data_IF_776108470392
#
_entry.id   IF_776108470392
#
_cell.length_a   1.000
_cell.length_b   1.000
_cell.length_c   1.000
_cell.angle_alpha   90.00
_cell.angle_beta   90.00
_cell.angle_gamma   90.00
#
_symmetry.space_group_name_H-M   'P 1'
#
loop_
_entity.id
_entity.type
_entity.pdbx_description
1 polymer ?
#
# COMPACT_ATOMS: atom_id res chain seq x y z
N UNK A 1 -3.22 -7.77 4.00
CA UNK A 1 -2.37 -7.31 4.68
C UNK A 1 -2.12 -5.83 3.98
N UNK A 2 -1.79 -5.06 4.87
CA UNK A 2 -1.51 -3.35 4.76
C UNK A 2 -0.06 -3.24 4.83
N UNK A 3 0.65 -3.10 3.55
CA UNK A 3 2.07 -3.42 3.25
C UNK A 3 2.75 -1.52 3.12
N UNK A 4 2.96 -0.47 4.04
CA UNK A 4 3.88 0.48 3.99
C UNK A 4 5.00 1.20 4.44
N UNK A 5 4.85 2.40 3.87
CA UNK A 5 6.33 2.88 4.31
C UNK A 5 6.38 3.41 5.63
N UNK A 6 7.73 3.54 6.19
CA UNK A 6 8.00 3.75 7.49
C UNK A 6 7.73 5.02 8.22
N UNK A 7 7.76 5.96 7.57
CA UNK A 7 8.15 7.63 7.82
C UNK A 7 6.34 7.83 7.88
N UNK A 8 5.71 9.52 8.45
CA UNK A 8 4.84 9.62 8.94
C UNK A 8 3.30 9.41 8.50
N UNK A 9 3.63 9.60 6.90
CA UNK A 9 2.54 9.77 5.70
C UNK A 9 2.32 7.79 5.97
N UNK A 10 3.32 7.38 5.63
CA UNK A 10 2.89 5.61 5.21
C UNK A 10 1.99 5.44 6.38
N UNK A 11 2.91 5.48 8.16
CA UNK A 11 2.43 5.24 9.18
C UNK A 11 0.68 6.11 9.29
N UNK A 12 0.47 7.13 9.19
CA UNK A 12 -0.67 7.51 9.57
C UNK A 12 -1.54 6.91 8.61
N UNK A 13 -1.33 6.58 6.96
CA UNK A 13 -2.24 6.55 6.00
C UNK A 13 -2.30 4.89 6.09
N UNK A 14 -1.45 4.12 6.62
CA UNK A 14 -1.75 2.70 7.65
C UNK A 14 -2.81 2.60 8.29
N UNK A 15 -2.37 3.75 9.12
CA UNK A 15 -3.49 3.32 10.46
C UNK A 15 -5.03 4.17 10.42
N UNK A 16 -5.16 4.92 9.44
CA UNK A 16 -6.60 5.30 8.28
C UNK A 16 -6.82 3.96 8.11
N UNK A 17 -6.35 4.10 6.91
CA UNK A 17 -6.74 2.65 6.49
C UNK A 17 -7.16 1.01 7.28
N UNK A 18 -6.72 0.88 8.54
CA UNK A 18 -6.59 0.15 9.40
C UNK A 18 -7.94 0.01 10.07
N UNK A 19 -8.81 1.54 10.29
CA UNK A 19 -9.55 1.83 10.87
C UNK A 19 -10.72 1.45 10.14
N UNK A 20 -10.29 0.95 8.67
CA UNK A 20 -11.45 1.29 7.50
C UNK A 20 -11.96 -0.64 7.43
N UNK A 21 -10.52 -1.04 7.19
CA UNK A 21 -10.11 -2.55 6.98
C UNK A 21 -9.43 -3.59 7.92
N UNK A 22 -9.84 -4.26 8.61
CA UNK A 22 -9.11 -4.92 9.75
C UNK A 22 -7.99 -5.77 8.76
N UNK A 23 -6.41 -5.37 9.01
CA UNK A 23 -5.36 -5.87 8.23
C UNK A 23 -4.59 -6.03 8.82
N UNK A 24 -3.36 -7.30 8.77
CA UNK A 24 -2.13 -6.98 9.31
C UNK A 24 -1.03 -5.80 8.94
N UNK A 25 -0.55 -5.29 9.65
CA UNK A 25 0.37 -4.57 8.73
C UNK A 25 2.02 -4.76 8.27
N UNK A 26 2.25 -4.47 7.64
CA UNK A 26 3.77 -4.68 7.29
C UNK A 26 4.43 -3.87 6.82
N UNK A 27 5.78 -3.43 7.23
CA UNK A 27 6.83 -2.30 6.85
C UNK A 27 8.16 -2.91 6.12
N UNK A 28 7.83 -3.07 4.84
CA UNK A 28 9.42 -3.18 4.15
C UNK A 28 10.72 -2.67 4.56
N UNK A 29 11.63 -3.62 4.93
CA UNK A 29 13.02 -2.64 5.72
C UNK A 29 13.66 -1.61 4.33
N UNK A 30 13.89 -1.81 2.99
CA UNK A 30 13.86 -0.80 1.92
C UNK A 30 12.54 -0.57 1.25
N UNK A 31 12.90 0.13 0.43
CA UNK A 31 12.34 0.13 -0.93
C UNK A 31 12.45 -0.82 -2.11
N UNK A 32 12.26 -1.66 -1.65
CA UNK A 32 12.28 -2.91 -2.80
C UNK A 32 11.97 -4.25 -1.59
N UNK A 33 11.19 -5.20 -1.65
CA UNK A 33 11.07 -6.42 -1.27
C UNK A 33 12.47 -7.35 -1.20
N UNK A 34 12.83 -7.89 0.11
CA UNK A 34 13.85 -8.96 -0.13
C UNK A 34 12.92 -10.32 -0.14
N UNK A 35 13.97 -11.60 -0.36
CA UNK A 35 13.12 -12.81 -0.30
C UNK A 35 12.53 -13.64 0.71
N UNK A 36 13.28 -12.89 1.98
CA UNK A 36 12.54 -13.53 3.13
C UNK A 36 11.25 -12.71 3.72
N UNK A 37 11.13 -10.91 3.09
CA UNK A 37 9.81 -10.64 3.06
C UNK A 37 8.82 -11.24 2.21
N UNK A 38 8.89 -11.73 1.08
CA UNK A 38 8.13 -11.98 -0.02
C UNK A 38 7.95 -13.67 0.53
N UNK A 39 9.14 -14.49 0.93
CA UNK A 39 8.37 -15.47 1.84
C UNK A 39 7.50 -15.47 3.12
N UNK A 40 7.22 -14.22 4.01
CA UNK A 40 6.89 -13.99 4.86
C UNK A 40 5.44 -13.27 3.90
N UNK A 41 5.13 -12.81 3.18
CA UNK A 41 4.07 -12.31 2.28
C UNK A 41 3.13 -13.82 2.27
N UNK A 42 3.91 -14.49 1.52
CA UNK A 42 3.25 -15.80 0.71
C UNK A 42 2.91 -16.71 2.19
N UNK A 43 3.32 -16.65 3.14
CA UNK A 43 3.17 -17.80 4.47
C UNK A 43 2.35 -17.20 4.83
N UNK A 44 1.81 -15.52 4.78
CA UNK A 44 0.68 -15.20 5.32
C UNK A 44 -0.79 -16.04 4.63
N UNK A 45 -0.80 -15.78 3.37
CA UNK A 45 -2.09 -15.91 1.89
C UNK A 45 -2.88 -14.93 2.25
N UNK A 46 -2.31 -13.45 2.25
CA UNK A 46 -3.28 -12.81 2.50
C UNK A 46 -4.34 -12.58 1.32
N UNK A 47 -5.44 -12.88 1.73
CA UNK A 47 -6.89 -12.56 0.59
C UNK A 47 -6.74 -11.38 -0.92
N UNK A 48 -6.19 -9.85 0.59
CA UNK A 48 -6.05 -8.78 -0.43
C UNK A 48 -4.94 -7.98 0.34
N UNK A 49 -3.92 -7.78 -0.82
CA UNK A 49 -2.54 -6.72 -0.34
C UNK A 49 -3.20 -5.23 -0.71
N UNK A 50 -2.81 -4.05 0.53
CA UNK A 50 -2.85 -3.02 0.09
C UNK A 50 -1.53 -2.15 0.19
N UNK A 51 -0.75 -1.62 -0.85
CA UNK A 51 0.30 -1.25 -0.68
C UNK A 51 -0.10 0.49 -0.86
N UNK A 52 1.10 0.82 0.30
CA UNK A 52 0.38 2.33 0.89
C UNK A 52 1.56 3.17 0.77
N UNK A 53 1.63 4.26 0.28
CA UNK A 53 2.73 5.36 0.17
C UNK A 53 4.20 4.69 -0.31
N UNK A 54 4.33 3.10 -0.79
CA UNK A 54 5.51 3.37 -1.05
C UNK A 54 5.88 2.92 -2.74
N UNK A 55 6.91 3.31 -3.34
CA UNK A 55 6.90 2.81 -4.51
C UNK A 55 7.56 1.83 -4.91
N UNK A 56 7.29 1.11 -4.58
CA UNK A 56 7.75 -0.73 -4.86
C UNK A 56 8.27 -0.52 -6.39
N UNK A 57 9.87 -1.57 -6.96
CA UNK A 57 9.65 -1.56 -8.23
C UNK A 57 8.79 -2.34 -8.75
N UNK A 58 8.44 -2.53 -10.10
CA UNK A 58 7.97 -3.39 -11.27
C UNK A 58 7.91 -4.74 -10.60
N UNK A 59 9.01 -5.91 -10.60
CA UNK A 59 9.35 -6.99 -9.78
C UNK A 59 8.54 -7.46 -8.97
N UNK A 60 8.53 -6.53 -7.75
CA UNK A 60 7.72 -6.90 -6.61
C UNK A 60 6.42 -6.33 -6.47
N UNK A 61 5.95 -5.62 -7.45
CA UNK A 61 4.74 -5.20 -7.99
C UNK A 61 3.93 -6.48 -8.22
N UNK A 62 4.37 -6.98 -9.71
CA UNK A 62 4.39 -8.29 -10.19
C UNK A 62 3.80 -9.77 -9.48
N UNK A 63 5.02 -9.67 -8.03
CA UNK A 63 5.07 -10.31 -7.18
C UNK A 63 3.64 -10.32 -6.24
N UNK A 64 3.53 -9.56 -5.86
CA UNK A 64 2.14 -9.14 -5.03
C UNK A 64 1.03 -9.46 -5.50
N UNK A 65 0.92 -9.07 -7.18
CA UNK A 65 -0.14 -9.43 -8.03
C UNK A 65 -0.36 -10.64 -7.87
N UNK A 66 0.67 -11.85 -8.19
CA UNK A 66 0.50 -13.21 -7.88
C UNK A 66 0.27 -13.88 -6.42
N UNK A 67 0.29 -12.84 -5.64
CA UNK A 67 0.29 -13.31 -4.32
C UNK A 67 -1.68 -13.21 -3.81
N UNK A 68 -2.02 -12.08 -4.36
CA UNK A 68 -3.04 -11.82 -4.32
C UNK A 68 -3.98 -10.50 -4.91
N UNK A 69 -5.07 -10.26 -4.60
CA UNK A 69 -5.80 -8.71 -5.01
C UNK A 69 -4.71 -7.58 -4.70
N UNK A 70 -4.36 -6.60 -5.33
CA UNK A 70 -3.28 -5.32 -5.11
C UNK A 70 -4.32 -4.23 -5.23
N UNK A 71 -4.53 -3.31 -4.33
CA UNK A 71 -4.78 -1.89 -4.41
C UNK A 71 -3.54 -1.49 -3.51
N UNK A 72 -3.52 -0.21 -4.32
CA UNK A 72 -1.97 0.47 -4.60
C UNK A 72 -2.80 2.08 -3.81
N UNK A 73 -2.63 2.66 -3.17
CA UNK A 73 -2.67 3.93 -2.72
C UNK A 73 -1.52 5.07 -2.24
N UNK A 74 -1.25 5.65 -3.56
CA UNK A 74 0.27 5.94 -3.14
C UNK A 74 0.51 7.49 -4.35
N UNK A 75 1.24 8.74 -3.92
CA UNK A 75 1.50 9.95 -4.75
C UNK A 75 2.70 9.92 -5.03
N UNK A 76 3.33 8.76 -4.80
CA UNK A 76 5.10 8.80 -5.59
C UNK A 76 4.48 9.04 -7.43
N UNK A 77 5.46 8.78 -7.99
CA UNK A 77 5.74 8.91 -9.06
C UNK A 77 5.70 7.89 -9.90
N UNK A 78 4.66 6.93 -10.32
CA UNK A 78 4.13 5.63 -11.11
C UNK A 78 3.85 5.52 -12.43
N UNK A 79 4.65 4.76 -13.58
CA UNK A 79 3.69 4.64 -14.67
C UNK A 79 2.68 4.18 -14.71
N UNK A 80 2.74 2.85 -14.07
CA UNK A 80 0.95 1.92 -13.96
C UNK A 80 0.17 2.46 -13.34
N UNK A 81 -1.04 2.43 -14.38
CA UNK A 81 -2.21 2.69 -13.97
C UNK A 81 -2.97 1.57 -14.28
N UNK A 82 -3.54 0.91 -13.03
CA UNK A 82 -4.65 -0.17 -12.97
C UNK A 82 -5.86 0.19 -12.42
N UNK A 83 -7.26 -0.50 -12.14
CA UNK A 83 -8.13 -0.81 -12.09
C UNK A 83 -8.17 0.03 -10.09
N UNK A 84 -7.24 -0.94 -9.59
CA UNK A 84 -7.57 -1.07 -8.13
C UNK A 84 -6.06 -0.25 -7.46
N UNK A 85 -5.20 0.82 -8.96
CA UNK A 85 -4.25 1.64 -7.83
C UNK A 85 -4.76 3.33 -8.27
N UNK A 86 -5.17 3.88 -7.01
CA UNK A 86 -5.35 5.07 -6.68
C UNK A 86 -4.07 5.43 -6.36
N UNK A 87 -3.91 6.44 -7.80
CA UNK A 87 -2.37 7.38 -7.49
C UNK A 87 -2.85 8.68 -8.04
N UNK A 88 -2.53 10.01 -6.92
CA UNK A 88 -2.48 10.97 -7.21
C UNK A 88 -1.13 11.86 -6.75
N UNK A 89 -0.41 11.86 -8.06
CA UNK A 89 0.98 12.27 -7.99
C UNK A 89 1.08 14.25 -7.76
N UNK A 90 -0.16 14.88 -7.64
CA UNK A 90 -0.31 16.37 -6.94
C UNK A 90 -1.08 16.27 -5.60
N UNK A 91 -1.40 15.08 -5.64
CA UNK A 91 -1.47 14.97 -3.70
C UNK A 91 -0.29 15.14 -2.80
N UNK A 92 -0.71 15.87 -1.66
CA UNK A 92 0.66 16.28 -0.64
C UNK A 92 1.27 14.94 0.28
N UNK A 93 0.02 14.01 0.20
CA UNK A 93 0.31 13.00 1.00
C UNK A 93 -1.05 11.42 0.64
N UNK A 94 -0.54 10.35 0.78
CA UNK A 94 -1.08 9.29 0.39
C UNK A 94 -2.43 8.99 1.10
N UNK A 95 -2.47 9.82 2.92
CA UNK A 95 -3.73 9.92 3.63
C UNK A 95 -4.59 10.85 3.28
N UNK A 96 -4.80 11.86 1.80
CA UNK A 96 -5.34 12.68 1.65
C UNK A 96 -6.07 11.57 1.03
N UNK A 97 -5.11 10.74 -0.15
CA UNK A 97 -5.71 9.73 -1.02
C UNK A 97 -6.94 9.06 -0.14
N UNK A 98 -6.25 8.10 0.65
CA UNK A 98 -7.35 7.25 1.33
C UNK A 98 -8.73 8.19 2.31
N UNK A 99 -8.59 9.15 2.25
CA UNK A 99 -9.28 10.19 2.93
C UNK A 99 -10.85 9.94 2.13
N UNK A 100 -9.89 10.80 0.64
CA UNK A 100 -10.93 10.98 -0.63
C UNK A 100 -11.65 9.68 -1.04
N UNK A 101 -10.75 8.88 -1.44
CA UNK A 101 -11.40 7.46 -2.11
C UNK A 101 -12.47 6.82 -1.05
N UNK A 102 -11.86 6.82 0.19
CA UNK A 102 -13.48 6.49 1.20
C UNK A 102 -14.48 7.54 1.37
N UNK A 103 -14.19 8.75 1.26
CA UNK A 103 -15.05 9.44 1.78
C UNK A 103 -15.45 10.30 3.33
N UNK A 104 -14.22 9.72 4.06
CA UNK A 104 -14.04 10.20 5.27
C UNK A 104 -14.35 11.94 5.73
N UNK A 105 -15.18 12.05 6.41
CA UNK A 105 -15.40 13.17 7.21
C UNK A 105 -14.25 13.58 7.72
N UNK A 106 -14.61 15.23 7.77
CA UNK A 106 -13.31 15.58 8.92
C UNK A 106 -14.14 16.02 10.12
N UNK A 107 -13.30 15.79 10.78
CA UNK A 107 -13.52 15.52 12.89
C UNK A 107 -13.53 17.46 12.97
#
# INVERSE_FOLDING_TARGET
>A
MIIHHWDTDGICSAALLKNIIERELFVPKDFFLNDEEKEYIKKRNPAKIYLVDIALPNKDIDFLKNVSELYVFDHHKRKEREKNFYIDEDSPSTSLIIKQHYKLKED
#
